data_IF_391565134706
#
_entry.id   IF_391565134706
#
_cell.length_a   1.000
_cell.length_b   1.000
_cell.length_c   1.000
_cell.angle_alpha   90.00
_cell.angle_beta   90.00
_cell.angle_gamma   90.00
#
_symmetry.space_group_name_H-M   'P 1'
#
loop_
_entity.id
_entity.type
_entity.pdbx_description
1 polymer ?
#
# COMPACT_ATOMS: atom_id res chain seq x y z
N UNK A 1 -24.35 4.07 51.27
CA UNK A 1 -25.74 2.97 50.66
C UNK A 1 -24.85 2.62 49.18
N UNK A 2 -25.14 1.59 48.59
CA UNK A 2 -24.47 1.26 47.36
C UNK A 2 -25.34 2.35 46.48
N UNK A 3 -24.80 2.36 45.30
CA UNK A 3 -25.14 3.59 44.77
C UNK A 3 -26.32 2.96 43.63
N UNK A 4 -27.45 3.42 43.73
CA UNK A 4 -28.53 2.67 42.85
C UNK A 4 -28.36 2.57 41.35
N UNK A 5 -28.59 1.19 40.85
CA UNK A 5 -28.00 0.42 40.18
C UNK A 5 -28.33 1.04 39.14
N UNK A 6 -29.64 1.43 39.01
CA UNK A 6 -30.39 2.34 38.10
C UNK A 6 -29.60 3.75 37.69
N UNK A 7 -28.61 4.31 38.34
CA UNK A 7 -27.81 5.96 38.40
C UNK A 7 -27.03 5.18 36.62
N UNK A 8 -26.69 3.79 36.24
CA UNK A 8 -25.28 3.81 35.36
C UNK A 8 -25.29 5.06 34.10
N UNK A 9 -26.44 5.29 33.61
CA UNK A 9 -26.59 5.59 32.05
C UNK A 9 -26.00 7.48 32.56
N UNK A 10 -27.05 8.08 33.87
CA UNK A 10 -26.73 9.19 34.13
C UNK A 10 -24.71 9.38 34.55
N UNK A 11 -24.67 8.84 35.19
CA UNK A 11 -23.25 8.81 35.68
C UNK A 11 -21.95 8.68 34.66
N UNK A 12 -22.60 7.53 33.90
CA UNK A 12 -21.70 7.35 32.34
C UNK A 12 -21.92 8.75 31.70
N UNK A 13 -23.04 9.60 31.34
CA UNK A 13 -23.11 11.01 30.58
C UNK A 13 -21.99 11.57 31.32
N UNK A 14 -22.49 11.63 32.85
CA UNK A 14 -21.32 12.80 33.53
C UNK A 14 -20.40 12.51 33.09
N UNK A 15 -19.45 11.42 33.50
CA UNK A 15 -18.12 11.16 33.63
C UNK A 15 -17.50 11.66 31.91
N UNK A 16 -18.71 11.64 30.84
CA UNK A 16 -17.71 11.71 29.70
C UNK A 16 -18.19 13.32 29.22
N UNK A 17 -19.24 14.21 29.96
CA UNK A 17 -19.50 15.38 29.76
C UNK A 17 -18.81 16.76 30.69
N UNK A 18 -18.38 15.93 32.27
CA UNK A 18 -18.11 17.08 32.76
C UNK A 18 -16.75 17.17 32.33
N UNK A 19 -15.67 16.38 32.00
CA UNK A 19 -14.04 16.73 31.86
C UNK A 19 -14.59 17.92 30.09
N UNK A 20 -15.37 17.71 29.64
CA UNK A 20 -15.11 18.64 28.66
C UNK A 20 -16.24 19.99 28.34
N UNK A 21 -16.98 19.83 29.64
CA UNK A 21 -17.57 21.03 29.46
C UNK A 21 -18.13 21.86 31.09
N UNK A 22 -18.16 22.56 31.13
CA UNK A 22 -18.25 23.27 32.93
C UNK A 22 -19.52 22.75 33.26
N UNK A 23 -20.47 22.44 32.73
CA UNK A 23 -21.57 21.62 33.13
C UNK A 23 -21.36 21.08 34.71
N UNK A 24 -22.08 20.86 36.02
CA UNK A 24 -22.24 20.63 36.97
C UNK A 24 -23.04 19.05 36.91
N UNK A 25 -22.94 18.02 37.16
CA UNK A 25 -24.17 16.85 37.54
C UNK A 25 -25.45 17.57 37.35
N UNK A 26 -25.67 19.14 38.28
CA UNK A 26 -26.85 19.39 39.20
C UNK A 26 -27.81 20.49 37.98
N UNK A 27 -26.27 20.62 36.92
CA UNK A 27 -27.03 21.61 35.94
C UNK A 27 -27.97 21.18 34.69
N UNK A 28 -27.77 19.80 34.46
CA UNK A 28 -28.81 19.10 33.77
C UNK A 28 -29.98 18.43 34.42
N UNK A 29 -31.27 18.76 34.54
CA UNK A 29 -32.10 18.40 34.96
C UNK A 29 -33.06 17.38 34.20
N UNK A 30 -32.92 15.64 34.65
CA UNK A 30 -33.31 14.71 34.36
C UNK A 30 -35.01 14.95 34.40
N UNK A 31 -35.70 15.23 33.05
CA UNK A 31 -37.32 15.10 32.43
C UNK A 31 -37.85 13.83 33.15
N UNK A 32 -37.36 13.25 32.43
CA UNK A 32 -38.05 11.54 32.15
C UNK A 32 -37.09 10.52 31.98
N UNK A 33 -37.14 9.56 32.37
CA UNK A 33 -36.42 8.33 32.28
C UNK A 33 -37.11 6.97 32.39
N UNK A 34 -36.84 6.32 31.81
CA UNK A 34 -37.61 4.89 31.02
C UNK A 34 -36.60 4.12 30.53
N UNK A 35 -36.42 2.70 31.99
CA UNK A 35 -35.46 1.54 31.67
C UNK A 35 -36.70 0.78 30.66
N UNK A 36 -35.89 0.11 29.47
CA UNK A 36 -36.58 -0.37 28.98
C UNK A 36 -35.78 -2.11 28.91
N UNK A 37 -36.62 -3.18 28.32
CA UNK A 37 -35.65 -4.12 27.76
C UNK A 37 -35.98 -4.58 26.36
N UNK A 38 -35.11 -4.82 25.50
CA UNK A 38 -35.80 -4.62 23.99
C UNK A 38 -35.16 -6.09 23.59
N UNK A 39 -36.13 -6.92 22.88
CA UNK A 39 -35.75 -8.65 22.14
C UNK A 39 -35.38 -8.10 21.41
N UNK A 40 -34.35 -8.95 20.46
CA UNK A 40 -34.29 -8.99 19.25
C UNK A 40 -33.43 -10.33 18.83
N UNK A 41 -33.35 -10.53 17.54
CA UNK A 41 -32.70 -11.31 16.61
C UNK A 41 -31.00 -11.45 16.14
N UNK A 42 -30.03 -11.72 16.22
CA UNK A 42 -28.94 -11.71 15.51
C UNK A 42 -28.75 -12.86 14.45
N UNK A 43 -29.01 -12.69 12.94
CA UNK A 43 -28.46 -13.69 12.12
C UNK A 43 -26.85 -13.57 11.88
N UNK A 44 -26.03 -14.40 12.49
CA UNK A 44 -24.41 -13.97 12.17
C UNK A 44 -24.25 -15.29 10.79
N UNK A 45 -23.03 -14.99 9.90
CA UNK A 45 -22.76 -15.74 8.88
C UNK A 45 -21.09 -15.67 8.86
N UNK A 46 -20.20 -17.07 9.26
CA UNK A 46 -19.13 -17.62 8.65
C UNK A 46 -18.94 -18.10 7.58
N UNK A 47 -18.61 -17.73 6.74
CA UNK A 47 -18.30 -17.89 5.45
C UNK A 47 -16.57 -18.61 5.36
N UNK A 48 -16.56 -19.33 5.07
CA UNK A 48 -14.97 -19.78 4.56
C UNK A 48 -15.01 -20.11 3.28
N UNK A 49 -14.04 -19.36 2.45
CA UNK A 49 -13.77 -18.63 1.32
C UNK A 49 -12.16 -19.37 1.01
N UNK A 50 -12.30 -19.74 -0.02
CA UNK A 50 -10.72 -21.28 -0.50
C UNK A 50 -10.43 -20.51 -1.59
N UNK A 51 -9.70 -20.25 -2.37
CA UNK A 51 -9.28 -19.21 -3.56
C UNK A 51 -7.84 -20.12 -3.86
N UNK A 52 -7.97 -19.68 -4.80
CA UNK A 52 -5.89 -20.12 -5.61
C UNK A 52 -6.01 -18.84 -6.28
N UNK A 53 -4.94 -18.12 -4.95
CA UNK A 53 -4.15 -16.87 -5.69
C UNK A 53 -2.73 -16.65 -6.23
N UNK A 54 -2.64 -16.29 -7.50
CA UNK A 54 -1.72 -16.12 -8.42
C UNK A 54 -0.91 -14.95 -8.45
N UNK A 55 0.11 -15.36 -8.61
CA UNK A 55 1.60 -13.96 -8.30
C UNK A 55 2.53 -14.52 -9.71
N UNK A 56 2.97 -13.38 -10.06
CA UNK A 56 4.25 -13.28 -11.27
C UNK A 56 5.43 -12.55 -10.27
N UNK A 57 6.34 -13.03 -10.23
CA UNK A 57 7.73 -12.33 -9.78
C UNK A 57 8.53 -12.33 -10.60
N UNK A 58 10.09 -11.56 -10.21
CA UNK A 58 11.21 -11.74 -11.28
C UNK A 58 11.73 -12.59 -10.06
N UNK A 59 13.05 -13.45 -11.28
CA UNK A 59 14.01 -14.13 -10.27
C UNK A 59 13.59 -15.80 -10.64
N UNK A 60 14.57 -16.54 -10.27
CA UNK A 60 14.26 -18.28 -10.14
C UNK A 60 12.76 -18.50 -9.45
N UNK A 61 12.46 -19.55 -9.35
CA UNK A 61 11.18 -20.67 -8.38
C UNK A 61 11.90 -20.37 -7.37
N UNK A 62 11.80 -19.67 -5.74
CA UNK A 62 12.05 -19.91 -4.76
C UNK A 62 12.22 -21.38 -3.86
N UNK A 63 12.76 -21.48 -3.04
CA UNK A 63 13.04 -22.99 -2.42
C UNK A 63 12.03 -23.85 -2.09
N UNK A 64 11.36 -24.40 -1.61
CA UNK A 64 10.09 -25.64 -1.11
C UNK A 64 8.82 -24.75 -1.79
N UNK A 65 8.57 -24.34 -3.32
CA UNK A 65 8.11 -24.32 -4.23
C UNK A 65 7.82 -25.16 -5.10
N UNK A 66 7.09 -26.25 -5.18
CA UNK A 66 6.47 -27.18 -6.23
C UNK A 66 6.41 -27.01 -7.68
N UNK A 67 7.51 -27.36 -8.44
CA UNK A 67 8.06 -26.84 -9.70
C UNK A 67 7.18 -27.80 -10.60
N UNK A 68 6.27 -26.86 -11.44
CA UNK A 68 5.86 -27.31 -12.51
C UNK A 68 6.67 -27.12 -13.99
N UNK A 69 6.61 -27.88 -15.27
CA UNK A 69 7.22 -27.97 -16.28
C UNK A 69 5.97 -26.87 -17.08
N UNK A 70 5.27 -27.05 -17.16
CA UNK A 70 4.47 -26.16 -17.42
C UNK A 70 3.37 -25.84 -16.76
N UNK A 71 2.96 -24.10 -17.34
CA UNK A 71 1.92 -23.52 -16.77
C UNK A 71 0.50 -23.69 -16.54
N UNK A 72 0.50 -24.72 -17.53
CA UNK A 72 -0.92 -25.59 -17.46
C UNK A 72 -1.13 -26.31 -15.98
N UNK A 73 0.01 -27.08 -16.21
CA UNK A 73 0.09 -28.64 -14.90
C UNK A 73 0.12 -27.43 -13.61
N UNK A 74 1.11 -26.77 -13.31
CA UNK A 74 0.44 -25.77 -12.32
C UNK A 74 -0.54 -25.66 -12.08
N UNK A 75 -1.52 -24.86 -13.16
CA UNK A 75 -3.16 -24.37 -12.85
C UNK A 75 -4.01 -25.42 -12.50
N UNK A 76 -3.37 -27.07 -13.20
CA UNK A 76 -4.55 -28.06 -12.83
C UNK A 76 -3.94 -28.23 -11.48
N UNK A 77 -2.71 -28.45 -10.71
CA UNK A 77 -2.32 -28.55 -9.46
C UNK A 77 -3.03 -28.26 -8.72
N UNK A 78 -2.83 -26.29 -8.77
CA UNK A 78 -3.54 -25.88 -7.52
C UNK A 78 -5.05 -25.49 -7.60
N UNK A 79 -5.71 -26.17 -8.97
CA UNK A 79 -7.15 -26.03 -8.62
C UNK A 79 -7.54 -27.87 -7.99
N UNK A 80 -6.95 -28.60 -8.17
CA UNK A 80 -7.25 -29.83 -7.34
C UNK A 80 -6.67 -29.47 -6.14
N UNK A 81 -5.41 -29.06 -5.69
CA UNK A 81 -5.14 -29.03 -4.42
C UNK A 81 -6.63 -28.37 -3.22
N UNK A 82 -6.68 -26.64 -4.58
CA UNK A 82 -7.96 -26.23 -3.50
C UNK A 82 -9.71 -26.94 -3.62
N UNK A 83 -9.70 -27.96 -4.38
CA UNK A 83 -10.86 -28.67 -4.58
C UNK A 83 -10.53 -29.46 -3.42
N UNK A 84 -9.51 -30.24 -3.08
CA UNK A 84 -9.52 -31.27 -1.68
C UNK A 84 -9.31 -30.45 -0.60
N UNK A 85 -8.81 -28.53 -0.24
CA UNK A 85 -8.93 -28.62 0.90
C UNK A 85 -10.39 -27.72 0.78
N UNK A 86 -11.53 -27.54 0.04
CA UNK A 86 -12.47 -27.20 0.15
C UNK A 86 -13.66 -28.48 0.36
N UNK A 87 -13.12 -29.29 0.06
CA UNK A 87 -14.01 -30.61 0.28
C UNK A 87 -13.61 -30.65 2.06
N UNK A 88 -12.13 -30.94 2.40
CA UNK A 88 -11.87 -30.78 3.90
C UNK A 88 -12.32 -30.16 4.42
N UNK A 89 -11.90 -28.90 4.35
CA UNK A 89 -13.13 -27.76 5.13
C UNK A 89 -14.25 -27.95 5.52
N UNK A 90 -15.14 -28.63 4.55
CA UNK A 90 -16.13 -28.72 4.86
C UNK A 90 -16.61 -29.89 5.81
N UNK A 91 -15.62 -31.04 5.86
CA UNK A 91 -16.04 -31.74 7.10
C UNK A 91 -15.32 -31.16 7.79
N UNK A 92 -14.34 -30.08 8.13
CA UNK A 92 -13.22 -30.04 9.44
C UNK A 92 -14.76 -28.87 10.05
N UNK A 93 -15.59 -27.93 9.43
CA UNK A 93 -16.30 -27.17 9.77
C UNK A 93 -17.73 -27.88 10.46
N UNK A 94 -17.43 -28.40 9.50
CA UNK A 94 -19.57 -29.52 10.18
C UNK A 94 -18.73 -30.40 11.68
N UNK A 95 -17.41 -31.13 11.78
CA UNK A 95 -16.86 -31.29 12.94
C UNK A 95 -16.55 -30.27 13.91
N UNK A 96 -16.40 -28.75 13.87
CA UNK A 96 -15.86 -27.75 14.69
C UNK A 96 -17.47 -27.30 15.03
N UNK A 97 -19.05 -27.61 13.79
CA UNK A 97 -19.93 -27.04 14.62
C UNK A 97 -20.33 -28.15 15.34
N UNK A 98 -20.46 -28.70 15.36
CA UNK A 98 -20.76 -30.25 16.37
C UNK A 98 -20.38 -29.71 17.92
N UNK A 99 -18.66 -29.81 17.78
CA UNK A 99 -18.08 -29.44 19.14
C UNK A 99 -18.62 -28.37 19.73
N UNK A 100 -19.09 -27.00 19.27
CA UNK A 100 -18.90 -25.59 19.48
C UNK A 100 -20.02 -25.04 18.57
N UNK A 101 -21.25 -25.56 17.94
CA UNK A 101 -22.18 -24.55 17.27
C UNK A 101 -22.87 -23.78 18.04
N UNK A 102 -23.27 -24.23 19.65
CA UNK A 102 -24.66 -23.58 20.32
C UNK A 102 -23.51 -22.54 21.45
N UNK A 103 -22.34 -22.64 21.45
CA UNK A 103 -21.28 -21.85 21.69
C UNK A 103 -21.09 -20.09 20.79
N UNK A 104 -20.79 -19.37 21.42
CA UNK A 104 -20.41 -17.96 21.00
C UNK A 104 -19.15 -18.06 20.59
N UNK A 105 -18.35 -19.23 20.05
CA UNK A 105 -16.83 -19.25 19.42
C UNK A 105 -17.48 -18.86 17.77
N UNK A 106 -15.95 -18.50 16.90
CA UNK A 106 -15.96 -18.06 15.86
C UNK A 106 -14.96 -19.49 15.12
N UNK A 107 -15.07 -19.60 14.11
CA UNK A 107 -14.23 -20.58 13.67
C UNK A 107 -13.27 -19.65 13.41
N UNK A 108 -12.17 -19.53 13.11
CA UNK A 108 -10.66 -19.62 12.82
C UNK A 108 -10.55 -20.26 11.64
N UNK A 109 -9.20 -19.95 10.88
CA UNK A 109 -8.59 -19.86 9.53
C UNK A 109 -8.16 -21.64 9.90
N UNK A 110 -7.25 -21.75 10.82
CA UNK A 110 -6.47 -22.85 11.43
C UNK A 110 -7.39 -23.73 11.94
N UNK A 111 -9.01 -24.19 12.48
CA UNK A 111 -10.47 -25.31 12.65
C UNK A 111 -10.50 -25.18 11.31
N UNK A 112 -10.12 -24.59 10.31
CA UNK A 112 -11.46 -24.91 8.72
C UNK A 112 -10.25 -25.51 7.73
N UNK A 113 -8.67 -25.16 7.87
CA UNK A 113 -7.72 -25.35 7.01
C UNK A 113 -6.16 -25.59 6.97
N UNK A 114 -5.77 -26.20 6.26
CA UNK A 114 -3.93 -26.40 6.90
C UNK A 114 -3.27 -26.38 5.84
N UNK A 115 -2.06 -25.70 6.10
CA UNK A 115 -1.46 -24.95 4.96
C UNK A 115 -0.91 -25.99 3.71
N UNK A 116 -1.41 -25.56 2.88
CA UNK A 116 -1.25 -25.66 1.17
C UNK A 116 0.13 -26.05 0.50
N UNK A 117 0.35 -26.40 -0.28
CA UNK A 117 1.76 -26.23 -0.90
C UNK A 117 1.81 -25.15 -1.83
N UNK A 118 2.82 -24.63 -2.04
CA UNK A 118 3.32 -23.86 -3.30
C UNK A 118 3.27 -23.80 -4.84
N UNK A 119 2.34 -24.67 -5.51
CA UNK A 119 2.82 -24.60 -6.67
C UNK A 119 3.47 -23.55 -7.72
N UNK A 120 4.74 -23.43 -8.50
CA UNK A 120 5.46 -22.79 -9.19
C UNK A 120 5.79 -23.19 -11.16
N UNK A 121 5.63 -22.26 -11.63
CA UNK A 121 6.52 -22.51 -12.71
C UNK A 121 7.42 -21.60 -12.92
N UNK A 122 8.54 -21.48 -14.14
CA UNK A 122 9.25 -20.37 -14.87
C UNK A 122 9.51 -20.94 -15.40
N UNK A 123 10.17 -19.47 -16.27
CA UNK A 123 10.53 -19.62 -17.85
C UNK A 123 11.02 -18.02 -17.98
N UNK A 124 12.05 -17.98 -19.51
CA UNK A 124 13.11 -16.86 -19.95
C UNK A 124 12.28 -16.03 -19.73
N UNK A 125 12.62 -15.15 -18.82
CA UNK A 125 12.59 -13.68 -19.35
C UNK A 125 12.74 -13.13 -21.02
N UNK A 126 11.00 -12.80 -21.13
CA UNK A 126 11.17 -12.41 -22.56
C UNK A 126 11.71 -10.87 -23.03
N UNK A 127 11.92 -9.94 -22.23
CA UNK A 127 12.94 -8.69 -21.94
C UNK A 127 14.52 -8.98 -22.43
N UNK A 128 14.89 -10.60 -21.84
CA UNK A 128 16.41 -10.28 -22.24
C UNK A 128 16.39 -12.26 -22.81
N UNK A 129 15.60 -12.64 -22.63
CA UNK A 129 15.88 -14.18 -23.20
C UNK A 129 16.39 -14.75 -22.76
N UNK A 130 16.53 -14.78 -21.12
CA UNK A 130 17.60 -15.47 -20.59
C UNK A 130 18.65 -14.86 -20.17
N UNK A 131 19.21 -14.06 -20.71
CA UNK A 131 20.51 -13.33 -20.42
C UNK A 131 20.93 -12.78 -19.01
N UNK A 132 19.23 -12.01 -18.39
CA UNK A 132 19.77 -11.32 -17.21
C UNK A 132 19.94 -9.91 -17.52
N UNK A 133 20.31 -9.21 -18.28
CA UNK A 133 21.02 -8.26 -18.86
C UNK A 133 20.06 -7.94 -20.08
N UNK A 134 20.21 -6.57 -19.98
CA UNK A 134 19.74 -5.80 -21.71
C UNK A 134 20.71 -5.03 -22.45
N UNK A 135 21.03 -4.63 -23.83
CA UNK A 135 21.68 -3.17 -24.27
C UNK A 135 21.25 -2.44 -23.89
N UNK A 136 21.98 -1.22 -22.89
CA UNK A 136 21.58 0.10 -22.41
C UNK A 136 21.31 1.20 -23.16
N UNK A 137 20.10 1.28 -22.84
CA UNK A 137 19.33 2.41 -24.29
C UNK A 137 20.40 3.63 -24.67
N UNK A 138 20.47 3.91 -23.17
CA UNK A 138 21.34 5.60 -23.40
C UNK A 138 22.68 5.31 -24.36
N UNK A 139 23.25 4.38 -24.42
CA UNK A 139 24.49 4.14 -25.28
C UNK A 139 24.07 3.07 -26.08
N UNK A 140 23.02 2.51 -26.60
CA UNK A 140 22.69 1.45 -27.86
C UNK A 140 23.65 0.29 -27.47
N UNK A 141 23.85 0.08 -26.35
CA UNK A 141 24.84 -0.85 -26.38
C UNK A 141 26.06 -0.51 -26.33
N UNK A 142 26.54 0.25 -26.55
CA UNK A 142 28.30 0.42 -26.87
C UNK A 142 29.15 1.11 -26.03
N UNK A 143 28.28 1.16 -24.49
CA UNK A 143 29.22 2.03 -23.27
C UNK A 143 29.37 3.30 -23.04
N UNK A 144 29.38 3.96 -24.41
CA UNK A 144 29.68 5.15 -24.14
C UNK A 144 28.45 6.16 -25.06
N UNK A 145 28.75 7.22 -25.07
CA UNK A 145 27.69 8.25 -25.82
C UNK A 145 28.90 9.77 -25.99
N UNK A 146 27.86 10.18 -27.43
CA UNK A 146 28.39 11.07 -27.79
C UNK A 146 28.87 12.38 -27.06
N UNK A 147 30.10 12.82 -26.76
CA UNK A 147 30.08 14.21 -25.96
C UNK A 147 29.22 15.34 -26.42
N UNK A 148 28.42 15.53 -25.51
CA UNK A 148 27.48 16.94 -25.69
C UNK A 148 28.62 17.98 -26.23
N UNK A 149 29.15 18.85 -25.37
CA UNK A 149 30.35 19.57 -25.11
C UNK A 149 31.00 19.70 -26.94
N UNK A 150 31.33 18.82 -27.16
CA UNK A 150 32.50 18.87 -28.52
C UNK A 150 31.37 18.10 -29.52
N UNK A 151 30.07 17.89 -29.34
CA UNK A 151 29.70 17.28 -30.86
C UNK A 151 29.94 15.77 -31.24
N UNK A 152 30.45 15.17 -30.46
CA UNK A 152 31.46 14.06 -30.95
C UNK A 152 32.95 14.35 -31.46
N UNK A 153 33.58 15.50 -32.01
CA UNK A 153 34.78 16.21 -32.76
C UNK A 153 35.70 15.67 -32.27
N UNK A 154 35.70 15.60 -30.37
CA UNK A 154 36.92 15.82 -29.72
C UNK A 154 37.06 17.09 -29.19
N UNK A 155 36.97 17.66 -30.34
CA UNK A 155 37.39 19.51 -30.28
C UNK A 155 36.43 20.39 -29.75
N UNK A 156 37.18 21.56 -28.97
CA UNK A 156 36.22 22.63 -29.26
C UNK A 156 36.65 23.78 -29.58
N UNK A 157 36.11 24.83 -30.13
CA UNK A 157 37.05 26.16 -30.78
C UNK A 157 37.29 26.45 -29.21
N UNK A 158 38.86 26.81 -30.19
CA UNK A 158 39.52 27.79 -28.95
C UNK A 158 38.63 29.01 -29.01
N UNK A 159 39.02 29.54 -27.56
CA UNK A 159 38.48 30.67 -26.84
C UNK A 159 39.09 31.51 -27.02
N UNK A 160 40.14 31.49 -27.25
CA UNK A 160 41.30 32.82 -27.66
C UNK A 160 41.34 33.30 -29.20
N UNK A 161 40.17 32.39 -30.18
CA UNK A 161 40.32 32.63 -31.67
C UNK A 161 39.07 32.35 -32.23
N UNK A 162 38.09 31.60 -31.78
CA UNK A 162 36.83 31.20 -31.95
C UNK A 162 36.76 30.40 -33.19
N UNK A 163 38.23 29.46 -33.35
CA UNK A 163 37.96 28.90 -34.41
C UNK A 163 38.99 29.47 -35.53
N UNK A 164 39.71 30.56 -35.40
CA UNK A 164 39.88 31.20 -36.81
C UNK A 164 41.73 30.86 -36.35
N UNK A 165 42.26 31.15 -35.35
CA UNK A 165 43.60 30.11 -35.43
C UNK A 165 44.78 31.39 -35.16
N UNK A 166 44.00 32.61 -35.54
CA UNK A 166 44.60 34.37 -35.25
C UNK A 166 44.09 35.18 -34.11
N UNK A 167 44.76 35.74 -33.81
CA UNK A 167 43.91 36.94 -32.71
C UNK A 167 44.52 38.29 -33.40
N UNK A 168 43.23 39.36 -33.38
CA UNK A 168 44.07 40.66 -33.23
C UNK A 168 44.77 41.31 -32.67
N UNK A 169 45.73 41.57 -32.49
CA UNK A 169 47.17 42.17 -31.35
C UNK A 169 47.56 43.42 -31.96
N UNK A 170 47.46 44.90 -31.27
CA UNK A 170 48.12 45.80 -31.19
C UNK A 170 49.49 45.67 -31.35
N UNK A 171 50.53 45.67 -32.14
CA UNK A 171 51.82 45.58 -32.25
C UNK A 171 52.41 47.19 -32.28
N UNK A 172 53.30 47.50 -31.27
CA UNK A 172 54.48 48.66 -31.34
C UNK A 172 55.40 48.57 -31.80
N UNK A 173 55.86 49.20 -33.11
CA UNK A 173 56.85 49.44 -34.01
C UNK A 173 57.62 50.48 -33.43
N UNK A 174 58.93 50.20 -33.26
CA UNK A 174 59.83 50.93 -33.15
C UNK A 174 60.29 51.59 -34.24
N UNK A 175 60.43 52.86 -34.67
CA UNK A 175 60.68 53.50 -36.30
C UNK A 175 62.06 54.08 -35.96
N UNK A 176 63.07 53.66 -36.00
CA UNK A 176 64.40 54.30 -35.36
C UNK A 176 64.54 55.61 -36.54
N UNK A 177 65.36 56.38 -35.42
CA UNK A 177 65.35 57.85 -35.97
C UNK A 177 66.61 57.86 -37.16
N UNK A 178 66.17 58.36 -38.48
CA UNK A 178 67.45 58.91 -39.57
C UNK A 178 67.57 59.99 -39.39
N UNK A 179 68.33 60.44 -40.43
CA UNK A 179 68.65 61.75 -40.75
C UNK A 179 67.36 62.49 -41.48
N UNK A 180 66.82 63.53 -40.57
CA UNK A 180 65.83 63.83 -41.41
C UNK A 180 64.06 63.74 -40.99
N UNK A 181 64.24 62.43 -39.98
CA UNK A 181 63.24 61.52 -39.53
C UNK A 181 63.07 61.49 -37.81
N UNK A 182 62.28 62.03 -37.15
CA UNK A 182 62.10 62.09 -35.91
C UNK A 182 61.87 60.39 -35.91
N UNK A 183 62.51 59.54 -35.19
CA UNK A 183 61.72 58.32 -34.55
C UNK A 183 61.22 58.16 -33.70
N UNK A 184 60.12 56.98 -34.04
CA UNK A 184 58.64 57.16 -33.70
C UNK A 184 58.18 55.80 -33.19
N UNK A 185 57.16 55.53 -31.59
CA UNK A 185 56.53 54.40 -31.96
C UNK A 185 55.31 54.71 -32.94
N UNK A 186 55.34 53.51 -33.79
CA UNK A 186 54.07 53.49 -34.57
C UNK A 186 53.13 51.90 -34.19
N UNK A 187 51.85 52.10 -33.95
CA UNK A 187 50.94 51.09 -33.65
C UNK A 187 50.26 50.37 -34.71
N UNK A 188 50.60 48.88 -34.72
CA UNK A 188 50.13 48.70 -36.33
C UNK A 188 49.18 47.57 -35.56
N UNK A 189 47.84 47.35 -35.79
CA UNK A 189 47.18 46.15 -35.84
C UNK A 189 47.53 44.93 -36.38
N UNK A 190 48.13 43.64 -36.31
CA UNK A 190 48.36 43.04 -36.84
C UNK A 190 47.80 41.41 -36.15
N UNK A 191 47.21 40.45 -37.39
CA UNK A 191 47.10 39.07 -36.68
C UNK A 191 48.24 38.40 -36.91
N UNK A 192 47.93 37.70 -35.00
CA UNK A 192 49.04 36.88 -34.75
C UNK A 192 48.94 35.45 -34.47
N UNK A 193 49.46 35.15 -34.76
CA UNK A 193 48.73 32.94 -34.50
C UNK A 193 48.46 33.29 -33.04
N UNK A 194 47.38 32.66 -32.46
CA UNK A 194 46.62 32.75 -31.38
C UNK A 194 47.49 31.65 -30.14
N UNK A 195 48.11 32.60 -29.16
CA UNK A 195 49.15 32.10 -28.26
C UNK A 195 48.31 30.54 -27.34
N UNK A 196 47.03 30.85 -27.48
CA UNK A 196 46.21 30.20 -26.45
C UNK A 196 46.17 28.78 -26.75
N UNK A 197 45.99 27.80 -28.34
CA UNK A 197 45.83 27.29 -29.18
C UNK A 197 47.13 27.11 -29.78
N UNK A 198 48.27 28.12 -30.44
CA UNK A 198 48.93 27.59 -30.99
C UNK A 198 48.61 27.49 -32.13
N UNK A 199 47.93 28.33 -33.22
CA UNK A 199 47.43 28.22 -34.09
C UNK A 199 46.52 26.63 -35.07
N UNK A 200 46.48 26.12 -33.59
CA UNK A 200 45.76 24.44 -34.03
C UNK A 200 44.36 25.26 -34.23
N UNK A 201 43.62 25.91 -33.63
CA UNK A 201 41.99 26.38 -33.86
C UNK A 201 41.18 25.97 -32.83
N UNK A 202 41.76 24.60 -32.05
CA UNK A 202 40.83 23.96 -31.36
C UNK A 202 41.66 24.18 -29.85
N UNK A 203 40.49 24.27 -28.49
CA UNK A 203 40.94 22.95 -27.24
C UNK A 203 40.86 22.00 -27.45
N UNK A 204 41.12 21.06 -27.03
CA UNK A 204 40.79 19.83 -26.26
C UNK A 204 40.12 19.26 -25.68
N UNK A 205 38.33 18.80 -26.54
CA UNK A 205 38.16 18.30 -24.72
C UNK A 205 38.35 17.71 -23.82
N UNK A 206 37.55 17.78 -22.79
CA UNK A 206 38.09 16.56 -21.65
C UNK A 206 37.34 15.57 -21.82
N UNK A 207 36.93 14.79 -23.21
CA UNK A 207 36.01 13.77 -23.08
C UNK A 207 36.87 12.65 -23.95
N UNK A 208 36.63 11.70 -23.87
CA UNK A 208 37.96 10.35 -24.98
C UNK A 208 37.60 10.46 -26.31
N UNK A 209 38.20 11.08 -26.72
CA UNK A 209 38.45 11.78 -28.54
C UNK A 209 36.70 11.64 -28.72
N UNK A 210 35.98 12.19 -28.38
CA UNK A 210 34.86 12.76 -28.57
C UNK A 210 33.44 11.64 -27.97
N UNK A 211 33.67 10.86 -27.13
CA UNK A 211 33.04 10.43 -26.16
C UNK A 211 33.10 10.40 -24.80
N UNK A 212 31.99 10.09 -24.14
CA UNK A 212 31.85 10.16 -22.70
C UNK A 212 31.25 8.64 -22.14
N UNK A 213 32.08 8.01 -21.22
CA UNK A 213 31.19 7.16 -21.12
C UNK A 213 30.11 7.02 -20.02
N UNK A 214 29.28 6.11 -20.63
CA UNK A 214 27.49 6.08 -20.31
C UNK A 214 27.70 5.82 -18.78
N UNK A 215 27.06 6.76 -18.53
CA UNK A 215 26.58 6.61 -16.79
C UNK A 215 26.08 5.77 -16.55
N UNK A 216 24.90 4.88 -17.36
CA UNK A 216 24.09 4.03 -17.22
C UNK A 216 24.21 3.12 -17.05
N UNK A 217 25.12 2.79 -17.63
CA UNK A 217 26.17 1.37 -17.94
C UNK A 217 27.48 0.93 -17.29
N UNK A 218 27.93 2.31 -16.92
CA UNK A 218 29.39 2.35 -16.43
C UNK A 218 30.55 1.88 -17.44
N UNK A 219 30.22 2.18 -19.11
CA UNK A 219 30.85 1.73 -19.73
C UNK A 219 30.56 0.06 -20.45
N UNK A 220 30.11 -0.61 -19.81
CA UNK A 220 29.85 -1.85 -20.34
C UNK A 220 28.83 -2.20 -21.28
N UNK A 221 28.01 -1.68 -21.76
CA UNK A 221 26.65 -1.36 -22.72
C UNK A 221 25.86 -2.00 -22.58
N UNK A 222 26.21 -2.99 -21.68
CA UNK A 222 24.73 -3.65 -20.89
C UNK A 222 24.54 -3.36 -19.36
N UNK A 223 22.99 -3.40 -19.14
CA UNK A 223 22.26 -3.26 -18.02
C UNK A 223 21.87 -4.21 -17.47
N UNK A 224 21.51 -4.12 -16.04
CA UNK A 224 20.48 -5.54 -15.27
C UNK A 224 18.81 -5.38 -16.05
N UNK A 225 19.10 -6.75 -16.22
CA UNK A 225 17.41 -6.56 -17.20
C UNK A 225 16.10 -6.62 -15.44
N UNK A 226 15.76 -5.42 -15.48
CA UNK A 226 14.81 -4.84 -14.28
C UNK A 226 13.59 -6.22 -13.92
N UNK A 227 12.93 -6.68 -15.43
CA UNK A 227 11.95 -7.28 -15.06
C UNK A 227 12.14 -9.14 -14.37
N UNK A 228 13.66 -9.11 -14.39
CA UNK A 228 14.40 -10.83 -14.29
C UNK A 228 14.58 -10.67 -12.92
N UNK A 229 15.31 -9.43 -12.46
CA UNK A 229 16.02 -8.94 -11.14
C UNK A 229 17.68 -9.88 -11.31
N UNK A 230 17.96 -9.55 -12.95
CA UNK A 230 19.04 -9.75 -13.32
C UNK A 230 19.44 -11.15 -13.45
N UNK A 231 18.37 -12.05 -13.08
CA UNK A 231 18.47 -13.85 -13.26
C UNK A 231 18.40 -14.33 -14.55
N UNK A 232 17.94 -13.71 -15.41
CA UNK A 232 16.93 -14.05 -16.50
C UNK A 232 16.16 -15.06 -16.75
N UNK A 233 15.04 -14.94 -15.43
CA UNK A 233 14.15 -16.14 -14.85
C UNK A 233 13.01 -15.18 -14.76
N UNK A 234 11.66 -15.20 -14.98
CA UNK A 234 10.77 -14.92 -14.32
C UNK A 234 9.73 -16.46 -14.01
N UNK A 235 9.14 -15.93 -13.07
CA UNK A 235 7.89 -17.08 -12.15
C UNK A 235 6.72 -17.00 -12.20
N UNK A 236 6.03 -17.47 -11.91
CA UNK A 236 4.84 -17.59 -11.05
C UNK A 236 4.40 -18.25 -10.32
N UNK A 237 3.62 -18.49 -9.46
CA UNK A 237 3.08 -18.92 -8.33
C UNK A 237 1.73 -19.05 -8.05
N UNK A 238 1.25 -19.99 -7.66
CA UNK A 238 -0.08 -20.03 -7.20
C UNK A 238 -0.06 -20.87 -5.63
N UNK A 239 -0.85 -20.29 -4.75
CA UNK A 239 -1.15 -20.43 -3.65
C UNK A 239 -2.46 -20.32 -2.99
N UNK A 240 -2.81 -21.68 -2.06
CA UNK A 240 -4.45 -22.03 -2.19
C UNK A 240 -4.31 -21.39 -0.99
N UNK A 241 -5.21 -20.42 -0.30
CA UNK A 241 -5.63 -19.42 0.55
C UNK A 241 -6.99 -19.70 0.83
N UNK A 242 -7.16 -20.02 2.27
CA UNK A 242 -8.41 -19.35 3.11
C UNK A 242 -8.53 -18.15 3.93
N UNK A 243 -10.01 -17.58 3.57
CA UNK A 243 -10.58 -16.31 4.67
C UNK A 243 -11.31 -16.78 5.70
N UNK A 244 -12.04 -16.68 6.55
CA UNK A 244 -13.09 -16.79 7.16
C UNK A 244 -14.55 -14.94 6.90
N UNK A 245 -14.60 -14.80 6.00
CA UNK A 245 -15.78 -14.28 5.66
C UNK A 245 -16.86 -14.02 6.77
N UNK A 246 -16.95 -12.82 7.87
CA UNK A 246 -17.83 -12.88 8.88
C UNK A 246 -19.13 -11.96 8.58
N UNK A 247 -19.76 -11.98 8.63
CA UNK A 247 -21.39 -11.34 8.17
C UNK A 247 -22.16 -11.51 9.38
N UNK A 248 -23.20 -10.66 9.66
CA UNK A 248 -24.06 -9.86 10.55
C UNK A 248 -25.27 -9.35 10.35
N UNK A 249 -26.39 -9.67 11.20
CA UNK A 249 -27.50 -8.89 10.94
C UNK A 249 -28.15 -9.14 12.23
N UNK A 250 -28.42 -7.99 12.82
CA UNK A 250 -29.42 -7.45 13.95
C UNK A 250 -30.23 -6.87 14.38
N UNK A 251 -31.45 -7.43 14.39
CA UNK A 251 -33.09 -6.76 14.41
C UNK A 251 -33.26 -6.52 16.33
N UNK A 252 -33.58 -5.63 16.45
CA UNK A 252 -34.68 -5.18 17.52
C UNK A 252 -35.79 -5.14 17.37
N UNK A 253 -36.60 -5.77 18.43
CA UNK A 253 -38.09 -5.16 18.44
C UNK A 253 -38.39 -4.43 19.48
N UNK A 254 -37.58 -2.88 19.43
CA UNK A 254 -38.22 -1.99 19.69
C UNK A 254 -38.88 -0.71 18.87
N UNK A 255 -39.91 -0.54 19.54
CA UNK A 255 -40.84 0.58 19.00
C UNK A 255 -40.30 2.21 18.16
N UNK A 256 -38.99 1.89 19.20
CA UNK A 256 -38.02 3.61 18.51
C UNK A 256 -37.15 2.96 17.64
N UNK A 257 -37.49 3.81 16.31
CA UNK A 257 -36.74 3.37 15.35
C UNK A 257 -35.01 3.68 14.99
N UNK A 258 -34.45 4.46 16.18
CA UNK A 258 -32.81 5.17 16.60
C UNK A 258 -32.44 3.93 17.13
N UNK A 259 -33.28 3.18 17.77
CA UNK A 259 -32.57 1.74 18.72
C UNK A 259 -32.97 0.81 17.55
N UNK A 260 -33.88 0.91 16.75
CA UNK A 260 -33.93 -0.52 15.56
C UNK A 260 -32.05 -0.33 14.43
N UNK A 261 -32.21 0.86 14.30
CA UNK A 261 -31.38 1.28 13.20
C UNK A 261 -29.89 1.27 13.91
N UNK A 262 -29.86 1.97 14.81
CA UNK A 262 -28.18 1.30 16.20
C UNK A 262 -27.95 0.08 16.58
N UNK A 263 -28.79 -0.90 16.46
CA UNK A 263 -28.69 -2.34 16.73
C UNK A 263 -28.48 -3.16 15.51
N UNK A 264 -29.33 -2.63 14.69
CA UNK A 264 -29.19 -2.87 12.81
C UNK A 264 -27.87 -3.02 12.83
N UNK A 265 -26.88 -1.66 13.38
CA UNK A 265 -25.67 -1.85 12.75
C UNK A 265 -24.44 -2.64 13.62
N UNK A 266 -25.06 -3.23 14.38
CA UNK A 266 -23.84 -3.74 15.30
C UNK A 266 -23.52 -5.47 14.38
N UNK A 267 -22.91 -6.00 14.82
CA UNK A 267 -22.02 -7.22 14.73
C UNK A 267 -22.08 -7.68 16.18
N UNK A 268 -21.37 -9.83 16.19
CA UNK A 268 -21.78 -10.35 16.79
C UNK A 268 -20.70 -9.93 17.83
N UNK A 269 -19.84 -9.25 17.52
CA UNK A 269 -18.84 -9.03 18.64
C UNK A 269 -18.90 -7.65 19.62
N UNK A 270 -20.28 -6.99 18.96
CA UNK A 270 -20.74 -5.92 19.69
C UNK A 270 -21.93 -6.21 21.06
N UNK A 271 -22.53 -6.85 20.23
CA UNK A 271 -23.88 -7.79 21.08
C UNK A 271 -23.19 -8.72 22.46
N UNK A 272 -21.99 -9.14 22.00
CA UNK A 272 -21.42 -10.36 22.81
C UNK A 272 -21.06 -9.55 24.46
N UNK A 273 -20.77 -8.09 24.54
CA UNK A 273 -20.68 -7.20 25.63
C UNK A 273 -21.98 -6.68 26.06
N UNK A 274 -23.11 -7.11 25.34
CA UNK A 274 -24.36 -5.66 25.76
C UNK A 274 -25.81 -6.83 26.49
N UNK A 275 -25.45 -7.89 25.78
CA UNK A 275 -26.27 -8.85 25.92
C UNK A 275 -26.11 -10.12 26.29
N UNK A 276 -27.71 -10.57 27.12
CA UNK A 276 -27.60 -12.42 27.12
C UNK A 276 -27.61 -12.81 26.01
N UNK A 277 -26.82 -13.57 25.09
CA UNK A 277 -26.93 -14.46 23.95
C UNK A 277 -27.27 -15.58 24.05
N UNK A 278 -28.18 -16.34 23.10
CA UNK A 278 -28.98 -17.49 23.26
C UNK A 278 -28.88 -17.82 21.49
N UNK A 279 -27.94 -19.31 21.76
CA UNK A 279 -28.72 -19.71 20.60
C UNK A 279 -29.34 -20.40 19.82
N UNK A 280 -30.05 -20.28 19.26
CA UNK A 280 -31.22 -20.40 18.30
C UNK A 280 -31.85 -22.05 17.53
N UNK A 281 -30.76 -21.48 16.38
CA UNK A 281 -30.53 -22.36 14.94
C UNK A 281 -29.36 -22.41 14.30
N UNK A 282 -29.15 -23.34 14.50
CA UNK A 282 -27.69 -23.60 13.34
C UNK A 282 -27.40 -24.06 12.13
N UNK A 283 -26.97 -23.74 11.10
CA UNK A 283 -27.09 -24.36 9.89
C UNK A 283 -25.89 -23.75 9.10
N UNK A 284 -25.62 -24.89 8.63
CA UNK A 284 -24.50 -25.35 8.08
C UNK A 284 -24.55 -25.95 6.73
N UNK A 285 -24.01 -24.85 5.22
CA UNK A 285 -24.91 -24.94 4.35
C UNK A 285 -22.95 -24.72 3.28
N UNK A 286 -22.72 -25.83 3.18
CA UNK A 286 -21.31 -26.25 2.04
C UNK A 286 -19.87 -25.61 3.22
N UNK A 287 -20.46 -24.18 3.08
CA UNK A 287 -19.12 -23.79 3.52
C UNK A 287 -19.30 -22.49 4.43
N UNK A 288 -20.02 -22.06 4.33
CA UNK A 288 -20.74 -20.89 5.44
C UNK A 288 -21.42 -21.53 6.71
N UNK A 289 -21.42 -21.36 7.91
CA UNK A 289 -21.76 -21.78 9.10
C UNK A 289 -22.73 -20.48 9.27
N UNK A 290 -24.35 -20.71 9.56
CA UNK A 290 -25.02 -19.26 9.75
C UNK A 290 -25.62 -19.92 11.38
N UNK A 291 -25.72 -18.82 12.16
CA UNK A 291 -26.01 -19.28 13.48
C UNK A 291 -27.21 -18.13 13.56
N UNK A 292 -28.40 -18.64 14.02
CA UNK A 292 -29.56 -17.31 14.45
C UNK A 292 -29.46 -17.42 16.50
N UNK A 293 -29.14 -16.07 17.00
CA UNK A 293 -29.63 -15.75 18.20
C UNK A 293 -30.36 -15.07 18.83
N UNK A 294 -30.74 -15.42 19.88
CA UNK A 294 -32.07 -13.90 20.28
C UNK A 294 -31.40 -13.85 21.28
N UNK A 295 -31.33 -11.83 21.82
CA UNK A 295 -30.84 -11.35 22.75
C UNK A 295 -32.00 -10.82 23.47
N UNK A 296 -31.41 -10.23 24.56
CA UNK A 296 -32.42 -9.37 25.44
C UNK A 296 -31.34 -8.38 25.83
N UNK A 297 -31.95 -6.65 25.05
CA UNK A 297 -30.86 -5.61 25.78
C UNK A 297 -31.72 -5.01 26.78
N UNK A 298 -30.51 -3.76 27.41
CA UNK A 298 -31.10 -3.10 28.30
C UNK A 298 -31.05 -1.93 27.56
N UNK A 299 -32.62 -0.93 27.47
CA UNK A 299 -31.95 0.05 26.73
C UNK A 299 -32.61 1.33 27.29
N UNK A 300 -32.16 1.54 28.60
CA UNK A 300 -32.63 3.10 29.63
C UNK A 300 -32.34 4.15 28.51
N UNK A 301 -33.35 5.19 28.46
CA UNK A 301 -33.35 6.16 28.14
C UNK A 301 -33.39 7.71 29.22
N UNK A 302 -32.83 8.43 28.82
CA UNK A 302 -33.04 9.31 29.98
C UNK A 302 -33.00 10.78 29.09
N UNK A 303 -34.07 11.19 29.55
CA UNK A 303 -34.35 12.64 28.49
C UNK A 303 -34.16 14.04 29.70
N UNK A 304 -33.37 14.97 29.04
CA UNK A 304 -32.60 15.91 30.03
C UNK A 304 -33.06 17.11 29.42
N UNK A 305 -33.42 18.19 30.15
CA UNK A 305 -33.99 20.00 29.97
C UNK A 305 -32.94 20.22 29.69
N UNK A 306 -32.87 20.79 28.23
CA UNK A 306 -31.45 22.08 28.21
C UNK A 306 -32.36 23.44 27.91
N UNK A 307 -31.54 24.26 27.61
CA UNK A 307 -31.79 25.72 27.26
C UNK A 307 -32.95 25.86 25.79
N UNK A 308 -32.14 24.60 25.20
CA UNK A 308 -32.63 24.45 23.51
C UNK A 308 -33.77 23.47 23.42
N UNK A 309 -34.39 22.86 24.35
CA UNK A 309 -35.18 21.69 24.09
C UNK A 309 -34.91 21.10 24.73
N UNK A 310 -35.47 19.49 24.54
CA UNK A 310 -34.80 18.39 25.14
C UNK A 310 -34.24 17.58 25.07
N UNK A 311 -32.94 17.29 25.28
CA UNK A 311 -32.63 16.16 24.49
C UNK A 311 -32.53 14.59 25.23
N UNK A 312 -32.38 13.49 24.25
CA UNK A 312 -32.88 12.27 24.33
C UNK A 312 -31.62 11.41 24.42
N UNK A 313 -31.17 11.08 25.36
CA UNK A 313 -30.23 9.65 26.02
C UNK A 313 -30.01 8.09 25.97
N UNK A 314 -29.81 7.51 24.86
CA UNK A 314 -29.66 6.43 25.05
C UNK A 314 -29.27 5.27 25.47
N UNK A 315 -29.03 4.68 26.39
CA UNK A 315 -27.80 3.57 26.68
C UNK A 315 -28.46 2.43 26.26
N UNK A 316 -26.89 1.65 26.35
CA UNK A 316 -27.58 0.16 25.66
C UNK A 316 -26.71 -1.14 26.60
N UNK A 317 -27.32 -1.77 26.98
CA UNK A 317 -26.91 -3.07 28.06
C UNK A 317 -26.55 -2.68 29.34
N UNK A 318 -26.18 -3.48 30.29
CA UNK A 318 -26.84 -3.57 32.03
C UNK A 318 -25.44 -2.03 32.40
N UNK A 319 -24.49 -1.94 31.83
CA UNK A 319 -23.92 -1.12 31.58
C UNK A 319 -24.57 0.61 31.46
N UNK A 320 -25.33 0.32 30.63
CA UNK A 320 -25.85 2.09 29.86
C UNK A 320 -24.98 2.46 28.99
N UNK A 321 -24.01 1.81 28.20
CA UNK A 321 -23.21 2.45 26.95
C UNK A 321 -23.73 3.06 26.39
N UNK A 322 -23.04 4.52 26.15
CA UNK A 322 -23.85 5.03 25.05
C UNK A 322 -22.88 5.49 24.00
N UNK A 323 -23.43 4.94 22.84
CA UNK A 323 -22.91 5.03 21.36
C UNK A 323 -23.00 6.22 20.78
N UNK A 324 -23.95 6.85 20.78
CA UNK A 324 -24.44 7.76 19.77
C UNK A 324 -24.01 9.47 20.53
N UNK A 325 -22.85 9.61 20.75
CA UNK A 325 -22.97 10.98 21.27
C UNK A 325 -21.79 11.79 20.37
#
# INVERSE_FOLDING_TARGET
MPPNPKDHLLRNLLRQVEPLTRYEAGDLPVRDRQDRTTNGTLVHMDRVAIEVVRGRHAGELPRGVVRHDREAEMEQAAAKECSAHKAEARERLRTWTQAHGQAILVPEVEDVFKEAQVHGHQHRCGTCQGHGQVSCGPCGGHGSVTCTRCHGTGRLNCHGCHGIGMRWEMVRYHVPATPGHVGGTTIKNEYKTCSVCNGRRYDRCSCNNGHVTCTTCHGNGKVPCNPCAATGMQHERMEVRCKVERGGRATAEDPRPEVQEQVGSWRLKDLVFLTDLSVQEVDLDVLTLRRRFTFTLETPQLVLGTPGGDLTIIGYGAEARITDL
#
